data_IF_931975279860
#
_entry.id   IF_931975279860
#
_cell.length_a   1.000
_cell.length_b   1.000
_cell.length_c   1.000
_cell.angle_alpha   90.00
_cell.angle_beta   90.00
_cell.angle_gamma   90.00
#
_symmetry.space_group_name_H-M   'P 1'
#
loop_
_entity.id
_entity.type
_entity.pdbx_description
1 polymer ?
#
# COMPACT_ATOMS: atom_id res chain seq x y z
N UNK A 1 -9.53 -1.14 7.75
CA UNK A 1 -9.69 0.00 8.82
C UNK A 1 -9.18 1.24 8.09
N UNK A 2 -10.07 2.41 7.82
CA UNK A 2 -9.70 3.44 6.97
C UNK A 2 -9.58 4.53 8.83
N UNK A 3 -8.18 4.85 8.56
CA UNK A 3 -7.82 6.30 9.73
C UNK A 3 -6.74 6.72 9.43
N UNK A 4 -6.58 8.04 9.05
CA UNK A 4 -5.42 8.64 8.59
C UNK A 4 -5.33 9.74 7.12
N UNK A 5 -6.35 9.33 6.75
CA UNK A 5 -6.42 10.82 5.55
C UNK A 5 -6.79 12.24 6.24
N UNK A 6 -5.82 12.39 7.18
CA UNK A 6 -5.47 13.96 7.89
C UNK A 6 -5.71 14.87 7.09
N UNK A 7 -6.93 15.44 7.27
CA UNK A 7 -7.71 16.59 6.19
C UNK A 7 -6.60 17.59 6.19
N UNK A 8 -6.24 17.87 4.96
CA UNK A 8 -5.75 19.45 4.66
C UNK A 8 -6.79 20.50 4.97
N UNK A 9 -6.54 20.87 6.00
CA UNK A 9 -7.56 22.03 6.19
C UNK A 9 -7.36 23.34 4.91
N UNK A 10 -8.07 23.49 4.19
CA UNK A 10 -8.47 24.50 3.14
C UNK A 10 -8.57 25.89 4.09
N UNK A 11 -7.20 26.73 3.75
CA UNK A 11 -6.80 27.98 4.42
C UNK A 11 -7.99 28.88 4.80
N UNK A 12 -8.27 29.39 6.09
CA UNK A 12 -8.97 30.10 6.53
C UNK A 12 -8.50 31.51 5.71
N UNK A 13 -9.16 31.84 4.33
CA UNK A 13 -8.15 33.07 3.25
C UNK A 13 -9.02 34.17 3.66
N UNK A 14 -10.41 34.25 4.23
CA UNK A 14 -11.23 35.41 4.56
C UNK A 14 -11.04 36.54 5.40
N UNK A 15 -10.41 36.35 6.81
CA UNK A 15 -10.01 36.88 7.27
C UNK A 15 -9.12 37.85 7.40
N UNK A 16 -7.13 36.87 6.79
CA UNK A 16 -6.41 37.54 6.86
C UNK A 16 -6.44 38.99 5.59
N UNK A 17 -6.80 39.10 4.40
CA UNK A 17 -7.08 39.71 3.56
C UNK A 17 -7.49 40.94 3.87
N UNK A 18 -9.07 41.21 4.62
CA UNK A 18 -9.47 42.25 5.14
C UNK A 18 -8.58 43.04 5.70
N UNK A 19 -7.05 43.06 6.62
CA UNK A 19 -6.51 43.50 7.49
C UNK A 19 -5.12 43.62 6.46
N UNK A 20 -4.75 43.27 5.74
CA UNK A 20 -3.65 43.74 4.95
C UNK A 20 -4.18 44.81 4.33
N UNK A 21 -5.51 45.10 3.59
CA UNK A 21 -6.18 45.66 2.96
C UNK A 21 -6.34 46.95 3.64
N UNK A 22 -6.54 47.19 5.09
CA UNK A 22 -6.73 47.89 6.15
C UNK A 22 -5.79 48.85 6.22
N UNK A 23 -4.00 47.98 6.79
CA UNK A 23 -3.36 48.59 6.85
C UNK A 23 -2.71 49.33 5.19
N UNK A 24 -2.70 48.75 4.27
CA UNK A 24 -2.40 50.19 3.30
C UNK A 24 -3.10 50.89 2.92
N UNK A 25 -4.60 51.04 3.01
CA UNK A 25 -5.10 52.00 3.12
C UNK A 25 -4.39 53.36 4.35
N UNK A 26 -4.40 53.02 5.19
CA UNK A 26 -4.25 53.16 6.60
C UNK A 26 -2.52 54.13 6.18
N UNK A 27 -1.94 53.59 5.11
CA UNK A 27 -0.34 54.11 4.77
C UNK A 27 -0.93 55.24 3.63
N UNK A 28 -1.42 55.45 2.82
CA UNK A 28 -2.08 55.69 1.98
C UNK A 28 -3.12 57.20 2.29
N UNK A 29 -3.83 56.97 3.19
CA UNK A 29 -4.51 57.76 4.43
C UNK A 29 -3.58 58.55 5.52
N UNK A 30 -2.21 58.31 5.76
CA UNK A 30 -0.90 58.81 6.99
C UNK A 30 -0.35 59.60 5.64
N UNK A 31 -0.13 59.04 4.38
CA UNK A 31 0.81 60.02 3.22
C UNK A 31 -0.07 61.23 2.70
N UNK A 32 -1.31 60.95 2.11
CA UNK A 32 -1.96 61.91 2.17
C UNK A 32 -2.17 63.43 2.89
N UNK A 33 -2.03 62.57 4.10
CA UNK A 33 -2.39 63.55 5.69
C UNK A 33 -1.71 64.65 5.71
N UNK A 34 -0.31 63.75 5.87
CA UNK A 34 1.00 64.22 5.60
C UNK A 34 1.38 65.57 4.43
N UNK A 35 0.69 65.32 3.30
CA UNK A 35 0.74 66.15 2.33
C UNK A 35 -0.24 67.43 1.81
N UNK A 36 -1.96 67.40 2.70
CA UNK A 36 -2.10 67.84 2.69
C UNK A 36 -2.98 68.50 3.83
N UNK A 37 -2.45 69.83 4.58
CA UNK A 37 -2.84 70.21 6.05
C UNK A 37 -4.24 71.08 5.49
N UNK A 38 -5.53 70.32 5.74
CA UNK A 38 -6.62 70.92 5.35
C UNK A 38 -7.63 71.28 6.80
N UNK A 39 -8.09 72.46 7.37
CA UNK A 39 -8.82 73.10 8.42
C UNK A 39 -9.90 72.35 8.39
N UNK A 40 -10.89 71.94 7.32
CA UNK A 40 -11.88 72.00 7.79
C UNK A 40 -12.69 70.91 6.42
N UNK A 41 -13.16 70.28 7.08
CA UNK A 41 -14.18 68.96 6.38
C UNK A 41 -14.47 68.12 8.10
N UNK A 42 -15.92 67.72 7.99
CA UNK A 42 -16.28 66.84 9.34
C UNK A 42 -15.90 65.38 8.86
N UNK A 43 -15.77 64.11 9.74
CA UNK A 43 -15.09 63.71 10.05
C UNK A 43 -16.06 62.05 9.31
N UNK A 44 -17.24 62.23 9.68
CA UNK A 44 -18.75 61.24 8.98
C UNK A 44 -18.44 60.70 7.82
N UNK A 45 -18.48 62.04 6.34
CA UNK A 45 -18.16 61.91 5.42
C UNK A 45 -17.06 61.10 4.60
N UNK A 46 -16.10 61.39 5.35
CA UNK A 46 -14.86 60.11 4.83
C UNK A 46 -14.72 58.91 5.34
N UNK A 47 -15.46 58.62 6.57
CA UNK A 47 -15.68 57.05 6.88
C UNK A 47 -16.65 56.54 6.09
N UNK A 48 -17.63 57.07 5.36
CA UNK A 48 -18.54 56.10 4.29
C UNK A 48 -18.16 56.49 2.88
N UNK A 49 -17.29 56.96 2.59
CA UNK A 49 -16.65 56.48 1.59
C UNK A 49 -15.36 55.44 1.65
N UNK A 50 -14.80 55.90 3.14
CA UNK A 50 -14.24 54.66 3.60
C UNK A 50 -14.73 53.12 3.46
N UNK A 51 -15.73 52.91 3.68
CA UNK A 51 -16.65 51.55 4.35
C UNK A 51 -16.77 51.04 2.42
N UNK A 52 -17.44 51.72 1.77
CA UNK A 52 -17.81 51.65 0.28
C UNK A 52 -16.74 51.01 -0.61
N UNK A 53 -15.32 51.68 -0.32
CA UNK A 53 -14.35 50.84 -1.30
C UNK A 53 -13.79 50.05 -0.71
N UNK A 54 -13.72 49.79 0.65
CA UNK A 54 -12.99 48.36 1.59
C UNK A 54 -14.12 47.45 0.66
N UNK A 55 -15.16 46.96 0.36
CA UNK A 55 -16.18 45.96 0.14
C UNK A 55 -15.19 46.00 -1.50
N UNK A 56 -15.18 46.43 -2.26
CA UNK A 56 -15.44 46.37 -3.68
C UNK A 56 -13.82 45.78 -3.95
N UNK A 57 -12.92 46.28 -3.47
CA UNK A 57 -11.25 45.85 -3.26
C UNK A 57 -11.46 44.28 -2.81
N UNK A 58 -12.04 44.22 -1.63
CA UNK A 58 -11.58 42.61 -1.05
C UNK A 58 -12.33 41.45 -1.93
N UNK A 59 -13.54 41.77 -2.92
CA UNK A 59 -14.17 40.50 -3.70
C UNK A 59 -13.19 40.75 -5.05
N UNK A 60 -12.37 41.70 -4.99
CA UNK A 60 -11.53 41.17 -6.53
C UNK A 60 -10.26 40.97 -6.14
N UNK A 61 -9.77 40.67 -5.46
CA UNK A 61 -8.91 40.15 -4.56
C UNK A 61 -8.28 38.70 -4.57
N UNK A 62 -9.77 38.35 -4.23
CA UNK A 62 -9.86 36.87 -3.86
C UNK A 62 -10.28 35.95 -5.37
N UNK A 63 -10.65 36.22 -6.48
CA UNK A 63 -10.54 35.62 -7.71
C UNK A 63 -8.99 35.96 -8.47
N UNK A 64 -8.11 36.79 -8.15
CA UNK A 64 -6.64 37.13 -8.20
C UNK A 64 -6.02 35.78 -8.25
N UNK A 65 -5.58 35.87 -6.45
CA UNK A 65 -4.73 34.79 -5.92
C UNK A 65 -4.91 33.23 -6.38
N UNK A 66 -6.48 33.28 -6.47
CA UNK A 66 -6.97 31.70 -6.93
C UNK A 66 -6.55 31.69 -8.37
N UNK A 67 -6.45 31.88 -9.05
CA UNK A 67 -5.74 32.14 -10.56
C UNK A 67 -4.29 31.76 -10.27
N UNK A 68 -3.34 32.40 -9.54
CA UNK A 68 -2.01 31.95 -9.56
C UNK A 68 -1.55 31.31 -8.40
N UNK A 69 -2.61 30.30 -7.95
CA UNK A 69 -2.35 29.27 -7.20
C UNK A 69 -2.05 27.84 -7.88
N UNK A 70 -2.84 27.98 -9.34
CA UNK A 70 -2.93 27.14 -10.22
C UNK A 70 -1.74 26.67 -11.04
N UNK A 71 -0.79 28.02 -11.32
CA UNK A 71 0.30 27.72 -12.03
C UNK A 71 1.96 27.52 -11.44
N UNK A 72 1.69 26.87 -10.03
CA UNK A 72 2.86 26.25 -9.55
C UNK A 72 2.58 24.79 -9.05
N UNK A 73 3.09 24.35 -9.52
CA UNK A 73 3.35 22.56 -9.11
C UNK A 73 3.34 22.67 -7.55
N UNK A 74 2.15 22.00 -6.73
CA UNK A 74 1.97 22.27 -5.53
C UNK A 74 2.91 21.45 -4.32
N UNK A 75 4.21 20.77 -5.02
CA UNK A 75 4.30 19.41 -3.93
C UNK A 75 5.59 20.07 -3.92
N UNK A 76 6.86 21.42 -4.21
CA UNK A 76 8.04 21.69 -4.08
C UNK A 76 8.58 22.92 -3.23
N UNK A 77 7.55 23.37 -2.85
CA UNK A 77 7.31 25.34 -2.28
C UNK A 77 6.64 25.14 -1.14
N UNK A 78 6.91 25.04 0.02
CA UNK A 78 5.93 25.31 1.25
C UNK A 78 6.88 26.41 2.04
N UNK A 79 6.13 27.71 2.82
CA UNK A 79 5.93 28.58 3.13
C UNK A 79 5.04 28.50 4.65
N UNK A 80 5.83 28.17 5.79
CA UNK A 80 4.99 28.18 6.62
C UNK A 80 6.29 28.97 7.94
N UNK A 81 5.14 30.23 8.33
CA UNK A 81 5.97 31.25 9.11
C UNK A 81 5.58 30.84 10.35
N UNK A 82 6.77 31.09 11.18
CA UNK A 82 7.14 30.71 13.18
C UNK A 82 5.25 31.41 13.50
N UNK A 83 4.78 32.49 13.07
CA UNK A 83 3.34 32.85 13.86
C UNK A 83 2.43 32.63 12.42
N UNK A 84 1.54 32.57 12.67
CA UNK A 84 -0.02 32.62 12.25
C UNK A 84 0.30 34.04 10.93
N UNK A 85 -0.47 33.60 9.62
CA UNK A 85 -0.40 34.40 8.79
C UNK A 85 -0.77 35.73 9.29
N UNK A 86 -1.17 35.97 9.85
CA UNK A 86 -2.48 37.09 10.10
C UNK A 86 -1.06 38.14 10.98
N UNK A 87 -0.51 37.66 12.10
CA UNK A 87 0.19 37.94 12.64
C UNK A 87 2.03 38.42 11.77
N UNK A 88 2.30 37.63 11.20
CA UNK A 88 3.14 37.90 10.43
C UNK A 88 3.01 39.28 9.36
N UNK A 89 1.80 39.20 8.65
CA UNK A 89 1.67 40.17 8.16
C UNK A 89 1.94 41.46 8.81
N UNK A 90 0.81 41.78 9.87
CA UNK A 90 1.11 42.40 10.82
C UNK A 90 2.23 43.16 11.11
N UNK A 91 3.02 42.53 11.45
CA UNK A 91 4.10 42.54 12.10
C UNK A 91 5.22 43.10 10.74
N UNK A 92 5.46 42.63 9.59
CA UNK A 92 5.63 43.08 8.59
C UNK A 92 5.46 44.29 8.20
N UNK A 93 4.21 44.67 8.20
CA UNK A 93 3.72 46.32 8.11
C UNK A 93 3.94 47.25 8.77
N UNK A 94 3.69 46.85 10.03
CA UNK A 94 4.28 47.23 11.06
C UNK A 94 5.90 47.74 11.14
N UNK A 95 6.61 46.86 10.81
CA UNK A 95 8.22 47.41 10.64
C UNK A 95 8.25 47.91 9.88
N UNK A 96 7.97 47.88 8.27
CA UNK A 96 7.97 48.92 7.18
C UNK A 96 7.65 50.17 7.81
N UNK A 97 6.52 50.11 8.40
CA UNK A 97 5.55 51.63 8.75
C UNK A 97 6.53 52.35 10.10
N UNK A 98 6.94 51.55 10.86
CA UNK A 98 8.06 52.12 11.98
C UNK A 98 8.97 53.12 11.24
N UNK A 99 9.61 52.48 10.20
CA UNK A 99 10.74 52.73 9.22
C UNK A 99 10.60 53.85 8.17
N UNK A 100 9.29 53.98 7.88
CA UNK A 100 8.95 55.21 6.79
C UNK A 100 8.51 56.22 7.50
N UNK A 101 7.98 56.39 8.78
CA UNK A 101 7.57 57.10 9.39
C UNK A 101 8.51 58.00 10.61
N UNK A 102 9.02 57.13 11.36
CA UNK A 102 10.31 57.04 12.69
C UNK A 102 11.84 57.59 12.54
N UNK A 103 12.12 56.70 11.63
CA UNK A 103 13.67 56.96 10.93
C UNK A 103 13.69 58.52 10.30
N UNK A 104 12.97 58.70 9.20
CA UNK A 104 13.34 59.94 8.54
C UNK A 104 13.70 61.15 9.39
N UNK A 105 13.11 61.80 10.51
CA UNK A 105 13.03 62.58 11.03
C UNK A 105 14.42 62.85 11.90
N UNK A 106 14.83 61.71 12.15
CA UNK A 106 16.14 60.79 13.19
C UNK A 106 17.44 61.42 12.29
N UNK A 107 17.59 60.92 10.80
CA UNK A 107 18.49 61.37 10.37
C UNK A 107 18.35 62.43 9.08
N UNK A 108 17.80 63.45 9.57
CA UNK A 108 17.54 64.70 8.74
C UNK A 108 18.66 65.47 8.94
N UNK A 109 19.83 65.35 9.93
CA UNK A 109 20.81 65.90 9.83
C UNK A 109 21.91 65.73 8.83
N UNK A 110 21.96 64.45 8.15
CA UNK A 110 22.46 63.73 7.45
C UNK A 110 22.63 64.67 5.71
N UNK A 111 23.22 64.94 5.02
CA UNK A 111 23.57 65.02 3.78
C UNK A 111 22.29 63.90 2.97
N UNK A 112 21.40 64.15 1.99
CA UNK A 112 19.98 63.16 1.49
C UNK A 112 20.38 61.96 0.88
N UNK A 113 21.82 61.75 0.23
CA UNK A 113 22.74 60.43 0.20
C UNK A 113 22.90 59.30 1.01
N UNK A 114 23.28 60.23 1.89
CA UNK A 114 23.63 59.07 3.29
C UNK A 114 22.07 58.61 3.63
N UNK A 115 21.34 59.61 3.41
CA UNK A 115 20.02 59.57 4.41
C UNK A 115 19.14 58.12 4.13
N UNK A 116 19.38 58.25 2.11
CA UNK A 116 18.28 57.19 1.43
C UNK A 116 19.24 56.03 1.65
N UNK A 117 20.47 55.98 1.66
CA UNK A 117 21.53 54.58 1.69
C UNK A 117 21.21 54.19 2.84
N UNK A 118 20.72 55.11 4.26
CA UNK A 118 20.79 54.21 5.43
C UNK A 118 19.32 53.60 5.78
N UNK A 119 18.63 54.94 5.34
CA UNK A 119 17.32 54.28 5.06
C UNK A 119 16.97 52.72 4.13
N UNK A 120 17.70 52.69 3.25
CA UNK A 120 17.61 51.97 2.10
C UNK A 120 18.31 50.70 2.99
N UNK A 121 19.19 50.68 3.52
CA UNK A 121 19.87 49.23 4.04
C UNK A 121 19.03 49.03 5.56
N UNK A 122 18.06 49.60 5.98
CA UNK A 122 17.05 49.98 7.38
C UNK A 122 16.06 48.79 6.62
N UNK A 123 15.80 49.21 5.42
CA UNK A 123 14.11 48.14 4.82
C UNK A 123 14.69 47.02 4.05
N UNK A 124 16.12 47.13 3.78
CA UNK A 124 16.67 45.51 3.25
C UNK A 124 16.70 44.18 4.49
N UNK A 125 17.39 45.23 5.34
CA UNK A 125 17.12 44.53 7.07
C UNK A 125 16.12 44.06 7.37
N UNK A 126 15.27 45.32 7.55
CA UNK A 126 13.68 44.35 7.85
C UNK A 126 13.11 43.31 6.83
N UNK A 127 13.31 43.14 5.73
CA UNK A 127 12.98 42.39 4.49
C UNK A 127 13.37 41.17 5.17
N UNK A 128 14.92 40.82 5.08
CA UNK A 128 15.28 39.98 5.14
C UNK A 128 15.26 39.33 6.64
N UNK A 129 14.30 40.37 7.70
CA UNK A 129 14.21 39.51 8.80
C UNK A 129 12.98 38.77 8.71
N UNK A 130 11.47 39.90 7.74
CA UNK A 130 10.30 39.05 7.16
C UNK A 130 10.48 37.90 7.01
N UNK A 131 11.92 37.88 5.77
CA UNK A 131 11.40 36.48 4.91
C UNK A 131 11.95 35.36 5.53
N UNK A 132 13.48 35.49 5.98
CA UNK A 132 13.78 34.88 7.31
C UNK A 132 12.65 34.06 8.48
N UNK A 133 11.32 35.04 8.84
CA UNK A 133 10.32 34.45 9.24
C UNK A 133 9.28 33.72 8.74
N UNK A 134 8.99 33.89 7.18
CA UNK A 134 8.26 32.98 6.41
C UNK A 134 9.09 31.37 6.40
N UNK A 135 9.97 31.26 6.64
CA UNK A 135 11.08 29.83 6.49
C UNK A 135 10.65 29.17 5.26
N UNK A 136 10.97 29.90 3.91
CA UNK A 136 10.41 28.80 2.84
C UNK A 136 11.89 27.80 2.84
N UNK A 137 10.60 26.72 3.02
CA UNK A 137 10.74 25.59 2.94
C UNK A 137 10.93 25.00 1.48
N UNK A 138 12.13 23.92 0.92
CA UNK A 138 12.41 23.48 -0.28
C UNK A 138 12.44 22.38 -0.38
N UNK A 139 11.55 21.46 -0.63
CA UNK A 139 11.01 20.00 -0.14
C UNK A 139 11.41 19.40 -1.40
N UNK A 140 12.45 18.61 -1.58
CA UNK A 140 12.63 17.54 -1.85
C UNK A 140 12.64 16.38 -1.56
N UNK A 141 11.20 15.61 -2.27
CA UNK A 141 10.71 14.68 -1.57
C UNK A 141 11.02 13.31 -2.90
N UNK A 142 12.20 12.14 -2.74
CA UNK A 142 12.55 11.50 -3.32
C UNK A 142 12.15 10.32 -2.58
N UNK A 143 10.84 9.67 -3.69
CA UNK A 143 10.06 8.44 -3.92
C UNK A 143 11.07 7.48 -4.36
N UNK A 144 12.05 6.86 -3.24
CA UNK A 144 12.65 5.54 -3.53
C UNK A 144 11.71 4.51 -3.49
N UNK A 145 11.27 3.55 -5.03
CA UNK A 145 10.24 2.81 -5.04
C UNK A 145 11.46 1.43 -4.87
N UNK A 146 11.36 1.27 -3.37
CA UNK A 146 11.74 -0.18 -3.20
C UNK A 146 11.05 -1.12 -3.61
N UNK A 147 11.35 -2.00 -4.50
CA UNK A 147 10.99 -2.95 -5.24
C UNK A 147 10.52 -4.15 -4.70
N UNK A 148 8.89 -4.21 -4.11
CA UNK A 148 8.15 -5.25 -3.72
C UNK A 148 7.77 -6.49 -4.75
N UNK A 149 8.27 -7.40 -3.94
CA UNK A 149 8.43 -9.15 -4.84
C UNK A 149 7.00 -9.70 -4.94
N UNK A 150 6.37 -10.45 -5.96
CA UNK A 150 5.03 -10.58 -6.28
C UNK A 150 6.00 -12.56 -6.12
N UNK A 151 5.00 -13.08 -5.08
CA UNK A 151 5.60 -14.94 -5.11
C UNK A 151 4.65 -15.23 -5.90
N UNK A 152 4.97 -16.44 -6.41
CA UNK A 152 4.32 -17.34 -7.49
C UNK A 152 4.26 -19.11 -6.76
N UNK A 153 3.07 -18.80 -6.16
CA UNK A 153 3.28 -20.58 -5.52
C UNK A 153 2.73 -21.34 -6.85
N UNK A 154 3.51 -22.68 -7.23
CA UNK A 154 2.78 -23.39 -8.20
C UNK A 154 2.70 -24.66 -7.32
N UNK A 155 1.52 -25.24 -7.44
CA UNK A 155 1.09 -27.07 -6.73
C UNK A 155 1.85 -28.00 -8.25
N UNK A 156 2.78 -28.76 -7.24
CA UNK A 156 3.09 -30.49 -8.44
C UNK A 156 3.27 -31.18 -7.08
N UNK A 157 1.95 -31.17 -6.89
CA UNK A 157 1.48 -32.21 -6.07
C UNK A 157 0.84 -33.34 -7.25
N UNK A 158 0.80 -34.70 -7.40
CA UNK A 158 0.45 -35.60 -7.94
C UNK A 158 -1.27 -35.51 -8.18
N UNK A 159 -2.36 -34.85 -7.52
CA UNK A 159 -3.73 -34.46 -7.79
C UNK A 159 -3.47 -33.25 -9.40
N UNK A 160 -2.81 -32.33 -9.60
CA UNK A 160 -2.69 -31.97 -10.58
C UNK A 160 -2.50 -32.69 -11.43
N UNK A 161 -1.66 -34.29 -11.87
CA UNK A 161 -2.39 -35.33 -12.93
C UNK A 161 -3.43 -35.40 -13.61
N UNK A 162 -4.35 -35.12 -12.26
CA UNK A 162 -5.97 -35.59 -12.88
C UNK A 162 -6.12 -34.62 -14.58
N UNK A 163 -6.61 -35.59 -15.29
CA UNK A 163 -7.03 -35.09 -16.68
C UNK A 163 -8.68 -34.19 -16.71
N UNK A 164 -9.06 -33.74 -15.62
CA UNK A 164 -10.88 -32.55 -15.37
C UNK A 164 -10.75 -31.36 -15.84
N UNK A 165 -9.71 -30.82 -16.34
CA UNK A 165 -9.41 -29.73 -17.14
C UNK A 165 -9.95 -29.49 -18.79
N UNK A 166 -10.82 -28.54 -18.99
CA UNK A 166 -11.71 -28.20 -20.51
C UNK A 166 -10.40 -28.73 -21.55
N UNK A 167 -11.11 -29.64 -22.54
CA UNK A 167 -10.31 -30.51 -23.38
C UNK A 167 -9.60 -31.60 -23.03
N UNK A 168 -9.65 -31.95 -21.83
CA UNK A 168 -9.20 -33.67 -21.20
C UNK A 168 -7.43 -33.10 -20.47
N UNK A 169 -6.92 -31.85 -20.71
CA UNK A 169 -6.04 -31.32 -19.86
C UNK A 169 -5.94 -31.88 -18.90
N UNK A 170 -4.69 -32.08 -18.07
CA UNK A 170 -4.30 -31.74 -16.86
C UNK A 170 -4.30 -30.86 -16.22
N UNK A 171 -4.80 -30.49 -14.44
CA UNK A 171 -4.92 -29.55 -14.37
C UNK A 171 -3.26 -29.01 -14.16
N UNK A 172 -1.72 -29.42 -14.25
CA UNK A 172 -1.14 -28.77 -13.94
C UNK A 172 -0.75 -28.39 -15.85
N UNK A 173 -1.07 -29.47 -16.19
CA UNK A 173 -0.42 -28.14 -18.16
C UNK A 173 -1.82 -27.29 -18.15
N UNK A 174 -2.66 -27.07 -17.39
CA UNK A 174 -3.88 -25.80 -17.41
C UNK A 174 -3.00 -24.76 -17.14
N UNK A 175 -2.35 -24.91 -15.56
CA UNK A 175 -1.32 -23.94 -14.59
C UNK A 175 -0.67 -23.63 -15.63
N UNK A 176 0.68 -24.58 -16.19
CA UNK A 176 1.38 -24.51 -16.86
C UNK A 176 0.71 -23.31 -18.36
N UNK A 177 0.27 -23.73 -19.16
CA UNK A 177 -0.36 -22.94 -20.24
C UNK A 177 -0.73 -21.49 -19.62
N UNK A 178 -1.21 -21.39 -18.25
CA UNK A 178 -1.74 -19.56 -17.87
C UNK A 178 -0.14 -19.27 -17.69
N UNK A 179 0.48 -19.75 -17.37
CA UNK A 179 1.65 -18.88 -16.78
C UNK A 179 2.65 -18.96 -18.24
N UNK A 180 2.69 -19.70 -19.16
CA UNK A 180 2.94 -19.21 -20.16
C UNK A 180 2.29 -18.19 -21.21
N UNK A 181 1.03 -18.38 -20.98
CA UNK A 181 0.00 -17.42 -22.19
C UNK A 181 0.26 -15.82 -21.13
N UNK A 182 0.63 -15.63 -20.22
CA UNK A 182 0.98 -14.35 -18.92
C UNK A 182 2.48 -14.25 -19.00
N UNK A 183 3.52 -15.55 -20.08
CA UNK A 183 4.81 -14.98 -19.63
C UNK A 183 5.55 -13.75 -20.15
N UNK A 184 4.73 -13.11 -20.87
CA UNK A 184 5.55 -11.73 -21.53
C UNK A 184 5.02 -10.57 -20.59
N UNK A 185 4.41 -10.78 -19.70
CA UNK A 185 4.25 -9.98 -18.63
C UNK A 185 5.17 -10.50 -17.16
N UNK A 186 5.26 -11.67 -16.97
CA UNK A 186 6.02 -12.40 -15.73
C UNK A 186 7.58 -12.21 -16.40
N UNK A 187 8.05 -12.10 -17.12
CA UNK A 187 9.80 -12.06 -18.02
C UNK A 187 9.87 -10.57 -17.88
N UNK A 188 9.15 -9.31 -18.03
CA UNK A 188 9.44 -8.24 -17.88
C UNK A 188 9.40 -7.78 -16.57
N UNK A 189 8.67 -8.55 -15.67
CA UNK A 189 8.61 -8.25 -14.16
C UNK A 189 9.75 -8.68 -13.42
N UNK A 190 10.43 -10.09 -13.85
CA UNK A 190 11.53 -11.11 -13.24
C UNK A 190 12.46 -10.61 -13.65
N UNK A 191 12.70 -9.58 -14.65
CA UNK A 191 13.89 -9.16 -15.27
C UNK A 191 14.36 -8.14 -13.94
N UNK A 192 13.16 -7.56 -13.56
CA UNK A 192 12.86 -6.64 -12.72
C UNK A 192 13.47 -6.67 -11.56
N UNK A 193 13.67 -7.92 -10.91
CA UNK A 193 14.16 -8.82 -9.56
C UNK A 193 12.28 -8.74 -8.71
N UNK A 194 11.14 -8.74 -9.37
CA UNK A 194 9.38 -7.95 -8.94
C UNK A 194 9.06 -9.47 -8.40
N UNK A 195 9.54 -10.75 -9.33
CA UNK A 195 8.45 -11.96 -9.26
C UNK A 195 10.00 -13.28 -9.40
N UNK A 196 9.03 -13.74 -8.26
CA UNK A 196 9.69 -14.66 -8.18
C UNK A 196 8.36 -16.35 -8.06
N UNK A 197 8.98 -17.55 -8.98
CA UNK A 197 8.66 -18.00 -8.71
C UNK A 197 9.17 -19.38 -7.51
N UNK A 198 8.04 -20.24 -6.81
CA UNK A 198 8.33 -21.33 -6.50
C UNK A 198 7.48 -22.11 -5.95
N UNK A 199 7.86 -23.55 -6.29
CA UNK A 199 6.72 -24.73 -6.38
C UNK A 199 6.85 -25.64 -4.64
N UNK A 200 5.41 -25.89 -4.60
CA UNK A 200 4.98 -26.55 -3.23
C UNK A 200 4.41 -27.72 -3.41
N UNK A 201 4.51 -28.97 -2.57
CA UNK A 201 4.08 -30.48 -2.41
C UNK A 201 4.95 -30.90 -1.39
N UNK A 202 5.79 -32.06 -0.79
CA UNK A 202 6.25 -31.83 0.43
C UNK A 202 7.16 -30.76 1.14
N UNK A 203 7.81 -30.24 -0.08
CA UNK A 203 8.82 -28.76 0.31
C UNK A 203 8.11 -28.09 -0.60
N UNK A 204 8.71 -26.65 -0.35
CA UNK A 204 9.03 -25.40 -0.90
C UNK A 204 10.06 -25.16 -1.46
N UNK A 205 10.14 -24.70 -3.07
CA UNK A 205 11.34 -24.89 -3.91
C UNK A 205 11.18 -23.49 -4.94
N UNK A 206 12.20 -22.74 -4.61
CA UNK A 206 12.70 -21.60 -5.75
C UNK A 206 12.75 -22.31 -6.50
N UNK A 207 12.28 -21.57 -7.76
CA UNK A 207 12.59 -22.08 -9.32
C UNK A 207 12.58 -21.42 -10.31
N UNK A 208 13.82 -21.56 -11.59
CA UNK A 208 13.68 -20.61 -12.53
C UNK A 208 12.55 -20.80 -13.41
N UNK A 209 13.10 -22.30 -13.17
CA UNK A 209 11.67 -22.90 -14.60
C UNK A 209 10.36 -24.02 -14.08
N UNK A 210 9.57 -23.60 -14.48
CA UNK A 210 8.42 -25.06 -13.34
C UNK A 210 9.31 -26.60 -14.13
N UNK A 211 8.39 -26.73 -13.15
CA UNK A 211 8.72 -28.95 -13.36
C UNK A 211 8.14 -29.06 -14.83
N UNK A 212 8.70 -30.26 -15.13
CA UNK A 212 7.88 -30.45 -16.34
C UNK A 212 6.74 -31.60 -16.09
N UNK A 213 7.01 -32.20 -14.82
CA UNK A 213 5.84 -33.43 -14.58
C UNK A 213 5.44 -32.83 -12.59
N UNK A 214 4.32 -32.58 -12.12
CA UNK A 214 4.25 -32.79 -11.12
C UNK A 214 3.88 -34.24 -10.22
N UNK A 215 5.39 -34.14 -9.66
CA UNK A 215 5.85 -35.77 -9.33
C UNK A 215 5.21 -35.88 -7.58
N UNK A 216 4.85 -34.67 -7.24
CA UNK A 216 4.74 -34.84 -5.52
C UNK A 216 3.94 -35.36 -4.53
N UNK A 217 3.84 -36.13 -3.84
CA UNK A 217 3.26 -37.16 -3.24
C UNK A 217 2.18 -36.29 -2.12
N UNK A 218 2.61 -35.17 -1.71
CA UNK A 218 1.66 -34.64 -0.86
C UNK A 218 1.43 -32.92 -0.92
N UNK A 219 0.80 -32.46 -0.39
CA UNK A 219 0.07 -31.23 -0.64
C UNK A 219 0.24 -30.56 0.62
N UNK A 220 1.28 -29.93 1.21
CA UNK A 220 1.17 -29.44 2.54
C UNK A 220 1.48 -28.09 2.20
N UNK A 221 0.23 -27.59 1.56
CA UNK A 221 -0.13 -26.10 1.51
C UNK A 221 0.52 -25.25 3.37
N UNK A 222 -0.09 -25.88 4.19
CA UNK A 222 0.25 -24.71 5.42
C UNK A 222 1.50 -25.03 5.93
N UNK A 223 2.23 -25.82 5.78
CA UNK A 223 4.06 -26.20 5.68
C UNK A 223 4.62 -24.96 4.92
N UNK A 224 4.18 -25.33 3.14
CA UNK A 224 4.74 -24.66 2.28
C UNK A 224 4.76 -22.79 2.44
N UNK A 225 3.32 -22.16 3.25
CA UNK A 225 3.38 -20.83 3.87
C UNK A 225 3.93 -20.82 4.89
N UNK A 226 4.39 -22.01 5.71
CA UNK A 226 5.06 -21.34 7.17
C UNK A 226 6.82 -21.48 6.41
N UNK A 227 7.58 -22.02 5.84
CA UNK A 227 8.34 -21.75 5.08
C UNK A 227 8.66 -20.67 4.09
N UNK A 228 7.65 -20.44 3.10
CA UNK A 228 7.80 -19.05 2.48
C UNK A 228 7.65 -17.81 4.05
N UNK A 229 6.71 -17.82 4.68
CA UNK A 229 7.16 -16.98 5.93
C UNK A 229 8.29 -16.83 6.23
N UNK A 230 8.95 -17.89 6.60
CA UNK A 230 10.61 -17.85 6.90
C UNK A 230 11.32 -17.18 6.19
N UNK A 231 11.11 -18.03 4.88
CA UNK A 231 12.03 -16.95 3.57
C UNK A 231 12.13 -15.50 3.09
N UNK A 232 10.77 -15.03 4.07
CA UNK A 232 10.00 -13.78 3.46
C UNK A 232 10.74 -12.93 4.40
N UNK A 233 11.29 -13.10 5.39
CA UNK A 233 12.60 -12.27 6.46
C UNK A 233 13.81 -11.62 5.48
N UNK A 234 13.55 -10.27 5.10
CA UNK A 234 14.20 -9.29 4.84
C UNK A 234 13.93 -8.81 3.40
N UNK A 235 12.65 -9.21 2.85
CA UNK A 235 12.16 -8.65 1.76
C UNK A 235 10.90 -8.45 2.12
N UNK A 236 10.41 -6.67 0.81
CA UNK A 236 9.40 -6.61 1.07
C UNK A 236 8.25 -7.41 -0.21
N UNK A 237 7.23 -7.69 0.25
CA UNK A 237 6.32 -8.72 -0.81
C UNK A 237 5.11 -7.93 -0.52
N UNK A 238 4.73 -7.85 -1.90
CA UNK A 238 3.41 -7.28 -2.39
C UNK A 238 2.57 -8.23 -2.23
N UNK A 239 2.60 -9.20 -2.81
CA UNK A 239 1.70 -10.15 -2.37
C UNK A 239 2.30 -11.82 -2.98
N UNK A 240 1.23 -12.44 -2.55
CA UNK A 240 1.06 -14.00 -3.01
C UNK A 240 0.25 -14.64 -3.81
N UNK A 241 0.92 -15.37 -5.24
CA UNK A 241 -0.41 -15.89 -5.81
C UNK A 241 0.18 -17.44 -5.49
N UNK A 242 -1.24 -18.27 -4.85
CA UNK A 242 -1.36 -19.22 -4.90
C UNK A 242 -2.28 -20.17 -5.96
N UNK A 243 -1.32 -20.97 -6.56
CA UNK A 243 -1.76 -21.61 -7.62
C UNK A 243 -1.87 -23.38 -7.39
N UNK A 244 -3.32 -24.14 -7.46
CA UNK A 244 -3.57 -25.21 -6.58
C UNK A 244 -5.19 -25.69 -7.32
N UNK A 245 -4.71 -27.20 -6.86
CA UNK A 245 -6.50 -27.46 -6.60
C UNK A 245 -7.34 -27.35 -5.12
N UNK A 246 -6.68 -26.69 -3.89
CA UNK A 246 -6.88 -26.40 -2.72
C UNK A 246 -7.17 -27.20 -2.02
N UNK A 247 -6.94 -28.46 -1.98
CA UNK A 247 -6.80 -29.85 -1.22
C UNK A 247 -5.67 -30.11 -0.73
N UNK A 248 -4.86 -29.68 1.07
CA UNK A 248 -3.86 -30.12 1.44
C UNK A 248 -4.43 -31.48 1.78
N UNK A 249 -3.03 -32.28 1.62
CA UNK A 249 -2.92 -33.48 1.58
C UNK A 249 -1.80 -33.91 2.54
N UNK A 250 -1.58 -33.35 3.34
CA UNK A 250 -0.15 -33.36 4.00
C UNK A 250 -0.35 -34.40 5.49
N UNK A 251 1.05 -35.18 5.80
CA UNK A 251 1.12 -36.39 6.78
C UNK A 251 2.45 -35.61 7.65
N UNK A 252 2.01 -36.42 8.90
CA UNK A 252 3.13 -36.10 9.91
C UNK A 252 4.99 -36.26 9.48
N UNK A 253 5.61 -35.20 9.53
CA UNK A 253 5.57 -34.09 10.10
C UNK A 253 4.89 -32.85 9.76
N UNK A 254 4.62 -33.01 8.46
CA UNK A 254 4.10 -31.31 7.98
C UNK A 254 2.45 -31.62 7.99
N UNK A 255 1.99 -31.06 9.50
CA UNK A 255 0.66 -31.10 10.00
C UNK A 255 0.21 -29.60 10.03
N UNK A 256 1.03 -28.56 9.36
CA UNK A 256 0.93 -26.96 9.81
C UNK A 256 -0.99 -26.63 9.43
N UNK A 257 -1.81 -26.59 9.93
CA UNK A 257 -3.03 -26.67 9.34
C UNK A 257 -2.92 -24.55 8.07
N UNK A 258 -3.15 -24.64 6.61
CA UNK A 258 -3.40 -23.52 6.24
C UNK A 258 -3.77 -22.19 6.62
N UNK A 259 -4.69 -22.35 6.97
CA UNK A 259 -5.87 -21.30 7.54
C UNK A 259 -4.90 -20.43 8.67
N UNK A 260 -3.93 -21.11 9.66
CA UNK A 260 -3.44 -20.61 10.43
C UNK A 260 -1.48 -20.54 9.93
N UNK A 261 -1.49 -20.74 9.02
CA UNK A 261 -0.60 -20.48 7.73
C UNK A 261 -0.98 -19.22 7.26
N UNK A 262 -1.94 -19.07 6.93
CA UNK A 262 -2.35 -17.95 6.00
C UNK A 262 -2.46 -16.24 6.85
N UNK A 263 -3.29 -16.56 8.13
CA UNK A 263 -3.40 -15.83 9.15
C UNK A 263 -2.04 -15.16 9.23
N UNK A 264 -0.73 -16.12 9.59
CA UNK A 264 0.51 -15.20 9.86
C UNK A 264 0.90 -14.16 9.14
N UNK A 265 0.40 -14.47 7.79
CA UNK A 265 0.95 -13.97 6.68
C UNK A 265 0.03 -12.62 6.14
N UNK A 266 -1.18 -12.89 7.03
CA UNK A 266 -2.14 -12.07 6.60
C UNK A 266 -1.59 -10.45 7.74
N UNK A 267 -1.27 -11.03 8.90
CA UNK A 267 -0.64 -9.78 9.97
C UNK A 267 0.55 -9.20 9.79
N UNK A 268 1.11 -9.98 8.62
CA UNK A 268 2.24 -9.25 7.67
C UNK A 268 1.50 -8.36 6.24
N UNK A 269 0.36 -8.08 6.51
CA UNK A 269 -0.50 -7.32 5.61
C UNK A 269 0.32 -7.72 4.13
N UNK A 270 0.50 -9.28 3.76
CA UNK A 270 0.40 -9.59 2.77
C UNK A 270 -0.87 -10.59 2.37
N UNK A 271 -1.46 -9.62 1.00
CA UNK A 271 -2.13 -10.32 0.38
C UNK A 271 -2.12 -11.87 -0.33
N UNK A 272 -2.79 -12.91 0.17
CA UNK A 272 -2.64 -13.66 -0.69
C UNK A 272 -4.28 -13.76 -1.53
N UNK A 273 -3.82 -14.70 -3.04
CA UNK A 273 -4.60 -14.29 -3.96
C UNK A 273 -4.35 -15.64 -4.56
N UNK A 274 -5.74 -16.51 -4.53
CA UNK A 274 -6.08 -18.23 -4.78
C UNK A 274 -6.26 -18.03 -6.35
N UNK A 275 -5.52 -19.18 -6.73
CA UNK A 275 -6.05 -19.41 -8.28
C UNK A 275 -6.35 -21.02 -8.44
N UNK A 276 -7.61 -21.45 -8.71
CA UNK A 276 -7.38 -22.90 -8.32
C UNK A 276 -7.71 -23.74 -9.62
N UNK A 277 -7.47 -24.89 -9.56
CA UNK A 277 -7.88 -25.66 -10.72
C UNK A 277 -8.08 -26.92 -10.39
N UNK A 278 -9.65 -27.28 -11.26
CA UNK A 278 -10.40 -28.38 -11.05
C UNK A 278 -11.87 -28.42 -11.62
N UNK A 279 -12.33 -29.35 -11.82
CA UNK A 279 -13.58 -29.24 -12.37
C UNK A 279 -14.94 -28.82 -11.75
N UNK A 280 -15.78 -27.97 -11.57
CA UNK A 280 -16.64 -27.91 -10.81
C UNK A 280 -17.99 -29.17 -11.02
N UNK A 281 -18.05 -29.38 -11.96
CA UNK A 281 -19.14 -31.05 -12.48
C UNK A 281 -18.03 -32.23 -13.09
N UNK A 282 -18.28 -33.16 -12.68
CA UNK A 282 -18.03 -34.56 -12.96
C UNK A 282 -18.86 -34.76 -14.15
N UNK A 283 -17.61 -34.34 -15.30
CA UNK A 283 -18.02 -34.45 -16.68
C UNK A 283 -17.76 -36.28 -17.01
N UNK A 284 -19.18 -36.63 -17.05
CA UNK A 284 -19.69 -37.92 -16.88
C UNK A 284 -18.82 -39.29 -17.66
N UNK A 285 -17.19 -38.96 -18.03
CA UNK A 285 -15.94 -39.84 -17.84
C UNK A 285 -15.11 -39.98 -16.55
N UNK A 286 -16.04 -39.44 -15.36
CA UNK A 286 -14.84 -39.05 -14.63
C UNK A 286 -15.08 -40.01 -13.35
N UNK A 287 -14.17 -41.02 -12.64
CA UNK A 287 -15.09 -41.20 -11.68
C UNK A 287 -14.36 -41.17 -10.19
N UNK A 288 -15.00 -40.27 -9.54
CA UNK A 288 -14.88 -40.18 -7.98
C UNK A 288 -14.98 -40.95 -7.02
N UNK A 289 -13.84 -41.84 -6.59
CA UNK A 289 -13.58 -43.06 -5.63
C UNK A 289 -13.15 -42.51 -4.25
N UNK A 290 -14.09 -42.56 -2.98
CA UNK A 290 -13.95 -42.31 -1.52
C UNK A 290 -14.12 -43.74 -0.83
N UNK A 291 -12.77 -43.74 -0.35
CA UNK A 291 -12.82 -44.49 0.81
C UNK A 291 -13.54 -43.39 1.85
N UNK A 292 -14.60 -43.92 2.40
CA UNK A 292 -15.36 -43.21 3.53
C UNK A 292 -14.45 -43.34 4.91
N UNK A 293 -14.56 -45.08 5.36
CA UNK A 293 -14.14 -45.44 6.59
C UNK A 293 -13.31 -46.98 6.39
N UNK A 294 -12.33 -47.14 7.46
CA UNK A 294 -11.79 -48.20 7.03
C UNK A 294 -11.95 -48.82 8.83
N UNK A 295 -12.40 -49.63 9.10
CA UNK A 295 -12.98 -50.03 10.61
C UNK A 295 -12.24 -51.65 10.41
N UNK A 296 -11.33 -51.50 11.70
CA UNK A 296 -10.68 -53.29 11.70
C UNK A 296 -10.06 -52.94 13.56
N UNK A 297 -10.37 -53.80 14.13
CA UNK A 297 -9.50 -54.23 15.28
C UNK A 297 -8.33 -54.00 15.56
N UNK A 298 -7.49 -52.90 15.98
CA UNK A 298 -6.33 -52.54 16.15
C UNK A 298 -5.58 -53.67 16.98
N UNK A 299 -5.99 -54.41 17.69
CA UNK A 299 -5.32 -55.75 17.82
C UNK A 299 -6.28 -56.79 17.76
N UNK A 300 -5.32 -57.85 17.01
CA UNK A 300 -6.03 -59.43 16.34
C UNK A 300 -4.73 -60.49 16.75
N UNK A 301 -5.27 -61.37 17.92
CA UNK A 301 -4.42 -62.27 17.92
C UNK A 301 -4.06 -63.31 17.11
N UNK A 302 -2.82 -63.97 16.92
CA UNK A 302 -2.50 -64.49 16.38
C UNK A 302 -3.01 -65.60 16.12
N UNK A 303 -2.98 -66.27 14.84
CA UNK A 303 -4.43 -67.10 14.42
C UNK A 303 -6.05 -67.12 14.91
N UNK A 304 -6.20 -65.52 14.60
CA UNK A 304 -8.02 -65.02 14.50
C UNK A 304 -7.73 -64.73 13.44
N UNK A 305 -9.40 -64.14 12.29
CA UNK A 305 -9.60 -63.64 11.22
C UNK A 305 -9.15 -62.41 12.00
N UNK A 306 -9.13 -61.36 11.04
CA UNK A 306 -9.19 -59.69 11.02
C UNK A 306 -10.36 -60.10 10.09
N UNK A 307 -11.24 -58.97 10.85
CA UNK A 307 -12.58 -58.24 10.28
C UNK A 307 -12.40 -57.10 9.82
N UNK A 308 -12.47 -56.47 8.24
CA UNK A 308 -12.12 -55.32 7.61
C UNK A 308 -13.65 -54.94 7.03
N UNK A 309 -14.31 -53.39 7.68
CA UNK A 309 -15.12 -53.21 7.46
C UNK A 309 -14.78 -51.66 6.98
N UNK A 310 -15.12 -51.53 5.46
CA UNK A 310 -14.95 -50.49 4.86
C UNK A 310 -16.25 -50.28 4.15
N UNK A 311 -16.42 -48.74 4.08
CA UNK A 311 -17.35 -48.12 3.43
C UNK A 311 -16.79 -47.11 1.94
N UNK A 312 -17.08 -47.61 0.20
CA UNK A 312 -16.47 -47.25 -0.41
C UNK A 312 -17.63 -46.41 -0.98
N UNK A 313 -17.70 -45.01 -0.99
CA UNK A 313 -18.46 -43.94 -1.70
C UNK A 313 -17.98 -43.92 -3.53
N UNK A 314 -19.14 -44.13 -4.37
CA UNK A 314 -18.46 -43.91 -6.04
C UNK A 314 -19.11 -43.08 -6.44
N UNK A 315 -19.14 -42.14 -6.87
CA UNK A 315 -19.44 -40.96 -7.87
C UNK A 315 -19.00 -41.49 -9.61
N UNK A 316 -20.19 -41.35 -10.40
CA UNK A 316 -19.89 -41.57 -11.66
C UNK A 316 -19.31 -43.23 -11.98
N UNK A 317 -19.30 -44.15 -11.29
CA UNK A 317 -19.03 -45.67 -11.19
C UNK A 317 -20.20 -46.26 -11.85
N UNK A 318 -21.31 -45.72 -12.29
CA UNK A 318 -22.37 -46.77 -12.64
C UNK A 318 -22.20 -47.20 -13.43
N UNK A 319 -22.26 -48.98 -13.71
CA UNK A 319 -22.49 -49.86 -14.77
C UNK A 319 -20.75 -50.07 -14.92
N UNK A 320 -19.89 -49.78 -14.19
CA UNK A 320 -18.19 -50.04 -14.30
C UNK A 320 -18.08 -51.57 -13.00
N UNK A 321 -17.06 -51.83 -13.46
CA UNK A 321 -16.69 -52.57 -12.71
C UNK A 321 -15.34 -52.36 -11.64
N UNK A 322 -15.64 -52.33 -10.37
CA UNK A 322 -14.12 -52.02 -9.31
C UNK A 322 -13.60 -52.76 -8.48
N UNK A 323 -12.38 -52.73 -9.08
CA UNK A 323 -11.56 -53.64 -7.96
C UNK A 323 -10.95 -52.66 -6.53
N UNK A 324 -11.35 -53.62 -5.45
CA UNK A 324 -10.63 -53.48 -4.22
C UNK A 324 -9.40 -54.21 -3.95
N UNK A 325 -8.38 -53.48 -3.42
CA UNK A 325 -7.48 -54.24 -3.10
C UNK A 325 -6.82 -54.02 -1.94
N UNK A 326 -6.65 -54.69 -0.87
CA UNK A 326 -6.10 -55.01 0.67
C UNK A 326 -4.67 -55.19 0.63
N UNK A 327 -3.80 -54.16 0.73
CA UNK A 327 -2.36 -53.96 0.13
C UNK A 327 -1.78 -54.17 1.75
N UNK A 328 -1.32 -55.06 2.48
CA UNK A 328 -0.33 -55.19 3.62
C UNK A 328 1.07 -54.83 3.92
N UNK A 329 1.51 -53.52 4.06
CA UNK A 329 2.95 -53.72 4.38
C UNK A 329 3.38 -54.36 5.60
N UNK A 330 4.33 -54.77 4.91
CA UNK A 330 5.69 -55.35 5.86
C UNK A 330 5.99 -53.98 6.88
N UNK A 331 6.80 -54.35 7.73
CA UNK A 331 7.35 -53.52 8.63
C UNK A 331 8.77 -53.46 8.23
N UNK A 332 9.74 -52.23 8.23
CA UNK A 332 10.78 -52.84 8.15
C UNK A 332 11.39 -53.22 9.66
N UNK A 333 12.75 -53.84 9.04
CA UNK A 333 13.07 -54.82 10.20
C UNK A 333 13.71 -53.75 11.48
N UNK A 334 13.73 -52.56 11.42
CA UNK A 334 14.27 -51.99 12.73
C UNK A 334 13.01 -51.26 13.39
N UNK A 335 11.72 -51.43 13.16
CA UNK A 335 10.61 -51.39 14.20
C UNK A 335 10.36 -51.99 14.92
N UNK A 336 10.97 -52.47 16.44
CA UNK A 336 10.68 -53.97 16.85
C UNK A 336 9.46 -54.31 17.36
N UNK A 337 8.56 -52.93 17.72
CA UNK A 337 7.03 -52.86 17.60
C UNK A 337 6.26 -53.30 16.96
N UNK A 338 6.61 -53.66 15.81
CA UNK A 338 5.67 -54.42 14.61
C UNK A 338 5.88 -55.76 14.42
N UNK A 339 5.52 -56.44 15.28
CA UNK A 339 5.58 -58.17 15.06
C UNK A 339 3.97 -58.03 14.08
N UNK A 340 4.00 -58.36 12.70
CA UNK A 340 2.39 -58.94 12.31
C UNK A 340 2.85 -60.14 11.16
N UNK A 341 1.86 -60.85 10.81
CA UNK A 341 1.33 -62.27 10.52
C UNK A 341 2.21 -62.27 9.01
N UNK A 342 2.32 -63.77 9.13
CA UNK A 342 2.95 -64.27 7.69
C UNK A 342 1.43 -64.07 6.83
N UNK A 343 1.30 -64.74 5.41
CA UNK A 343 0.06 -64.73 4.78
C UNK A 343 -0.22 -65.91 4.99
#
# INVERSE_FOLDING_TARGET
MFLLAETLQPLPSRVLLGWASVAVAGLVVGYYLRRFRWKFLHPLGLALLFAGSMIVVALSANEFLGRLGSFIPSSAFSVSPIWSWEITLLVAVGLWMSIAFLYPPRVAHLPRTTQRFLVAIRYITATLIVLMSLRPTLQWTRQDKEPSELVILTDISRSMTIGDMPGGLSRYATQSKLLTDASTVFDKLRNQGVVSFKEYGVDLKSVENLADQPTDSLTAIGDALKDLTRSIQGKKIASIVLMGDGSQRSLPPRLEDPRQAARVISELQIPIHTVTFGASQLQGTTVDLMLENLRTSPIVFVKNRAVLESSLRALGAAGRELTVQLLIEKPSPDDSSKRTLQP
#
